data_IF_025708005042
#
_entry.id   IF_025708005042
#
_cell.length_a   1.000
_cell.length_b   1.000
_cell.length_c   1.000
_cell.angle_alpha   90.00
_cell.angle_beta   90.00
_cell.angle_gamma   90.00
#
_symmetry.space_group_name_H-M   'P 1'
#
loop_
_entity.id
_entity.type
_entity.pdbx_description
1 polymer ?
#
# COMPACT_ATOMS: atom_id res chain seq x y z
N UNK A 1 19.99 -88.68 -37.01
CA UNK A 1 19.16 -88.07 -36.92
C UNK A 1 18.75 -87.81 -35.24
N UNK A 2 19.48 -86.84 -34.95
CA UNK A 2 19.08 -86.48 -33.84
C UNK A 2 18.80 -84.83 -33.66
N UNK A 3 18.19 -83.88 -34.58
CA UNK A 3 18.40 -82.38 -33.65
C UNK A 3 16.91 -81.80 -33.47
N UNK A 4 16.00 -82.71 -32.78
CA UNK A 4 15.02 -82.14 -32.73
C UNK A 4 14.20 -82.28 -31.07
N UNK A 5 15.41 -82.38 -30.08
CA UNK A 5 14.79 -82.22 -28.55
C UNK A 5 15.65 -80.94 -27.91
N UNK A 6 16.57 -80.07 -28.63
CA UNK A 6 17.03 -79.00 -28.31
C UNK A 6 16.11 -77.60 -28.40
N UNK A 7 15.37 -77.53 -29.22
CA UNK A 7 14.49 -76.58 -29.26
C UNK A 7 13.38 -76.44 -28.27
N UNK A 8 13.30 -77.39 -27.83
CA UNK A 8 11.51 -77.68 -26.63
C UNK A 8 12.45 -77.20 -25.27
N UNK A 9 13.75 -77.47 -25.26
CA UNK A 9 14.52 -77.34 -23.51
C UNK A 9 14.75 -75.61 -23.68
N UNK A 10 15.18 -74.98 -24.63
CA UNK A 10 15.11 -73.52 -24.68
C UNK A 10 14.27 -72.49 -24.35
N UNK A 11 12.97 -72.88 -25.00
CA UNK A 11 11.87 -72.07 -25.24
C UNK A 11 10.90 -72.35 -23.60
N UNK A 12 11.35 -73.54 -23.17
CA UNK A 12 10.46 -73.66 -21.59
C UNK A 12 11.72 -72.56 -20.26
N UNK A 13 13.07 -72.86 -21.04
CA UNK A 13 13.87 -71.65 -19.84
C UNK A 13 13.51 -70.27 -19.81
N UNK A 14 13.10 -69.42 -21.73
CA UNK A 14 12.76 -68.00 -21.42
C UNK A 14 11.66 -68.24 -20.98
N UNK A 15 10.43 -69.05 -21.03
CA UNK A 15 9.51 -68.61 -20.52
C UNK A 15 9.25 -68.74 -18.77
N UNK A 16 10.18 -69.53 -18.33
CA UNK A 16 10.55 -69.57 -17.32
C UNK A 16 11.28 -68.47 -16.55
N UNK A 17 12.25 -67.42 -17.42
CA UNK A 17 12.94 -66.21 -16.73
C UNK A 17 11.89 -65.03 -17.14
N UNK A 18 10.68 -64.93 -17.89
CA UNK A 18 10.18 -64.03 -18.14
C UNK A 18 9.33 -64.24 -16.56
N UNK A 19 8.72 -65.02 -16.31
CA UNK A 19 7.94 -65.14 -15.05
C UNK A 19 8.49 -64.86 -13.91
N UNK A 20 10.02 -65.39 -13.82
CA UNK A 20 10.90 -64.63 -12.90
C UNK A 20 10.93 -62.81 -12.78
N UNK A 21 10.71 -62.62 -14.07
CA UNK A 21 10.87 -61.08 -14.08
C UNK A 21 9.93 -60.50 -14.09
N UNK A 22 8.88 -60.99 -14.51
CA UNK A 22 7.39 -60.48 -13.79
C UNK A 22 7.01 -60.63 -12.17
N UNK A 23 7.82 -61.62 -11.50
CA UNK A 23 7.45 -61.96 -10.25
C UNK A 23 8.41 -60.52 -9.56
N UNK A 24 9.27 -60.19 -9.96
CA UNK A 24 10.34 -59.32 -9.63
C UNK A 24 9.87 -57.93 -8.94
N UNK A 25 9.55 -57.50 -10.66
CA UNK A 25 8.59 -56.23 -10.82
C UNK A 25 7.11 -56.06 -10.16
N UNK A 26 6.92 -57.30 -9.78
CA UNK A 26 5.68 -56.68 -8.84
C UNK A 26 5.94 -56.57 -7.73
N UNK A 27 7.16 -56.81 -7.30
CA UNK A 27 6.94 -57.28 -5.67
C UNK A 27 7.67 -55.45 -5.11
N UNK A 28 8.31 -54.74 -6.52
CA UNK A 28 8.84 -53.46 -5.85
C UNK A 28 7.50 -52.15 -5.77
N UNK A 29 6.06 -52.44 -5.32
CA UNK A 29 5.65 -51.56 -5.08
C UNK A 29 5.87 -51.06 -3.79
N UNK A 30 6.64 -49.64 -4.12
CA UNK A 30 7.29 -48.97 -2.63
C UNK A 30 6.31 -48.93 -2.09
N UNK A 31 6.19 -49.65 -0.94
CA UNK A 31 5.49 -49.41 0.31
C UNK A 31 5.76 -47.86 0.94
N UNK A 32 5.44 -46.90 0.22
CA UNK A 32 5.83 -45.66 0.62
C UNK A 32 4.64 -45.54 2.00
N UNK A 33 5.54 -45.56 3.21
CA UNK A 33 4.85 -45.88 4.14
C UNK A 33 3.94 -44.37 4.47
N UNK A 34 2.47 -44.73 4.68
CA UNK A 34 1.48 -43.72 4.59
C UNK A 34 1.83 -42.99 5.89
N UNK A 35 2.63 -42.70 6.57
CA UNK A 35 3.77 -41.68 7.53
C UNK A 35 4.20 -40.57 6.55
N UNK A 36 5.27 -41.07 5.14
CA UNK A 36 5.51 -40.28 4.45
C UNK A 36 4.62 -39.05 3.55
N UNK A 37 3.43 -39.65 3.17
CA UNK A 37 2.47 -38.76 2.39
C UNK A 37 1.64 -38.05 3.74
N UNK A 38 2.15 -38.44 4.92
CA UNK A 38 0.84 -37.69 5.47
C UNK A 38 2.27 -36.43 6.28
N UNK A 39 3.40 -36.94 6.28
CA UNK A 39 4.39 -35.27 6.40
C UNK A 39 4.32 -35.02 5.14
N UNK A 40 4.86 -35.08 4.26
CA UNK A 40 4.30 -34.10 3.13
C UNK A 40 3.08 -33.19 2.74
N UNK A 41 1.98 -33.74 3.10
CA UNK A 41 0.66 -33.01 3.46
C UNK A 41 0.48 -31.90 4.70
N UNK A 42 1.61 -32.20 5.91
CA UNK A 42 1.70 -31.67 6.63
C UNK A 42 2.56 -30.23 6.52
N UNK A 43 3.78 -30.78 5.30
CA UNK A 43 4.52 -29.42 5.25
C UNK A 43 4.31 -28.95 3.96
N UNK A 44 3.39 -29.23 3.40
CA UNK A 44 2.61 -28.37 2.12
C UNK A 44 1.98 -27.58 2.81
N UNK A 45 1.13 -27.88 3.77
CA UNK A 45 -0.39 -27.01 4.51
C UNK A 45 0.59 -25.86 5.76
N UNK A 46 1.95 -26.18 6.08
CA UNK A 46 2.79 -25.17 6.64
C UNK A 46 3.34 -24.51 5.53
N UNK A 47 4.01 -24.41 4.47
CA UNK A 47 4.58 -23.89 3.46
C UNK A 47 3.09 -22.75 2.89
N UNK A 48 1.99 -23.24 2.83
CA UNK A 48 1.44 -22.66 2.35
C UNK A 48 0.92 -21.57 3.34
N UNK A 49 0.49 -21.53 4.59
CA UNK A 49 1.05 -20.80 5.95
C UNK A 49 1.70 -19.62 6.02
N UNK A 50 3.07 -19.87 5.89
CA UNK A 50 3.96 -18.45 5.77
C UNK A 50 3.78 -17.82 4.45
N UNK A 51 3.59 -17.68 3.37
CA UNK A 51 3.31 -17.68 2.46
C UNK A 51 2.25 -16.55 2.20
N UNK A 52 1.33 -16.24 3.04
CA UNK A 52 0.08 -15.18 2.83
C UNK A 52 0.12 -14.08 3.86
N UNK A 53 1.14 -13.97 4.58
CA UNK A 53 1.54 -12.48 5.10
C UNK A 53 2.22 -11.80 4.08
N UNK A 54 0.79 -11.09 3.87
CA UNK A 54 1.10 -9.85 2.55
C UNK A 54 0.75 -8.80 4.08
N UNK A 55 2.46 -8.04 4.18
CA UNK A 55 2.51 -7.08 5.29
C UNK A 55 1.19 -6.29 4.76
N UNK A 56 0.15 -5.43 5.99
CA UNK A 56 -0.89 -4.21 5.35
C UNK A 56 0.10 -3.44 4.47
N UNK A 57 -0.67 -3.28 3.85
CA UNK A 57 0.30 -1.69 3.21
C UNK A 57 -0.13 -0.94 4.51
N UNK A 58 1.45 -0.06 4.32
CA UNK A 58 2.30 0.81 5.52
C UNK A 58 1.21 1.92 5.90
N UNK A 59 0.32 2.50 5.11
CA UNK A 59 -0.81 3.61 4.75
C UNK A 59 -2.09 2.90 5.54
N UNK A 60 -3.14 3.01 6.57
CA UNK A 60 -4.14 2.62 6.59
C UNK A 60 -5.62 3.74 6.63
N UNK A 61 -5.04 4.60 6.19
CA UNK A 61 -5.95 5.40 5.44
C UNK A 61 -6.15 5.71 4.17
N UNK A 62 -5.96 5.00 3.44
CA UNK A 62 -5.82 4.82 2.06
C UNK A 62 -5.41 6.22 0.81
N UNK A 63 -4.41 7.06 1.74
CA UNK A 63 -3.66 7.84 0.74
C UNK A 63 -2.77 7.42 0.03
N UNK A 64 -2.54 7.86 -1.14
CA UNK A 64 -1.65 7.29 -2.07
C UNK A 64 -0.84 8.83 -2.35
N UNK A 65 0.73 8.13 -2.23
CA UNK A 65 1.88 8.69 -2.03
C UNK A 65 2.03 9.41 -2.81
N UNK A 66 2.55 11.09 -2.78
CA UNK A 66 2.79 12.18 -3.84
C UNK A 66 1.17 12.39 -4.55
N UNK A 67 0.41 12.20 -4.02
CA UNK A 67 -1.18 12.34 -4.58
C UNK A 67 -2.17 12.85 -4.14
N UNK A 68 -2.15 14.39 -3.70
CA UNK A 68 -3.59 15.33 -2.75
C UNK A 68 -4.29 14.66 -3.05
N UNK A 69 -4.97 14.19 -2.08
CA UNK A 69 -6.37 13.87 -1.50
C UNK A 69 -7.45 15.57 -1.23
N UNK A 70 -8.27 15.71 -1.71
CA UNK A 70 -9.54 16.79 -1.77
C UNK A 70 -10.56 16.74 -1.46
N UNK A 71 -11.30 17.52 -0.64
CA UNK A 71 -12.86 17.20 -0.24
C UNK A 71 -13.15 18.65 -0.73
N UNK A 72 -13.83 19.63 -1.20
CA UNK A 72 -13.90 20.93 -1.33
C UNK A 72 -15.61 20.74 -1.20
N UNK A 73 -16.30 21.67 -0.60
CA UNK A 73 -17.56 21.77 -0.35
C UNK A 73 -17.94 23.16 0.19
N UNK A 74 -18.90 23.46 0.39
CA UNK A 74 -19.38 25.35 0.51
C UNK A 74 -19.36 25.43 2.10
N UNK A 75 -18.94 24.43 3.10
CA UNK A 75 -18.67 24.64 4.01
C UNK A 75 -17.61 23.90 4.92
N UNK A 76 -17.21 23.21 3.81
CA UNK A 76 -15.36 22.66 4.49
C UNK A 76 -14.58 22.05 3.39
N UNK A 77 -13.80 22.16 3.32
CA UNK A 77 -12.04 22.01 2.89
C UNK A 77 -11.07 21.06 3.57
N UNK A 78 -11.24 20.37 2.83
CA UNK A 78 -9.30 19.42 3.56
C UNK A 78 -8.63 19.10 2.25
N UNK A 79 -7.45 18.78 2.73
CA UNK A 79 -5.62 18.52 1.69
C UNK A 79 -5.27 17.72 2.73
N UNK A 80 -5.23 16.48 2.50
CA UNK A 80 -4.30 15.37 2.83
C UNK A 80 -3.47 14.91 1.71
N UNK A 81 -2.31 15.12 2.35
CA UNK A 81 -0.64 14.66 1.18
C UNK A 81 -0.08 13.66 2.17
N UNK A 82 0.33 12.75 1.85
CA UNK A 82 1.63 11.62 2.10
C UNK A 82 2.65 12.00 0.69
N UNK A 83 3.44 12.89 1.20
CA UNK A 83 4.99 13.24 0.46
C UNK A 83 6.36 12.23 0.45
N UNK A 84 6.76 11.95 -0.55
CA UNK A 84 8.25 11.43 -0.50
C UNK A 84 9.02 12.01 -1.48
N UNK A 85 9.41 12.47 -1.49
CA UNK A 85 10.58 13.67 -2.14
C UNK A 85 9.34 14.37 -2.65
N UNK A 86 8.13 14.86 -2.61
CA UNK A 86 6.94 15.85 -2.85
C UNK A 86 7.64 17.09 -3.84
N UNK A 87 7.32 17.58 -4.87
CA UNK A 87 8.28 18.76 -5.43
C UNK A 87 7.44 19.49 -6.64
N UNK A 88 5.79 19.18 -6.18
CA UNK A 88 4.89 20.20 -6.96
C UNK A 88 4.26 21.04 -6.63
N UNK A 89 3.89 22.53 -7.50
CA UNK A 89 2.96 23.37 -6.72
C UNK A 89 1.93 22.95 -7.22
N UNK A 90 0.83 23.15 -6.38
CA UNK A 90 -0.28 22.74 -6.82
C UNK A 90 -1.70 24.20 -5.92
N UNK A 91 -2.48 24.59 -6.79
CA UNK A 91 -3.42 25.65 -6.06
C UNK A 91 -4.93 25.17 -6.28
N UNK A 92 -5.37 24.96 -5.44
CA UNK A 92 -6.81 24.83 -5.25
C UNK A 92 -7.66 25.98 -5.15
N UNK A 93 -8.82 26.87 -5.92
CA UNK A 93 -9.73 27.28 -5.77
C UNK A 93 -10.84 27.19 -4.90
N UNK A 94 -11.21 27.24 -3.64
CA UNK A 94 -12.67 26.93 -2.30
C UNK A 94 -13.53 26.84 -3.15
N UNK A 95 -14.63 25.91 -2.93
CA UNK A 95 -16.04 26.41 -2.92
C UNK A 95 -16.60 26.94 -1.46
N UNK A 96 -15.96 27.03 -1.04
CA UNK A 96 -16.25 27.77 0.38
C UNK A 96 -16.86 28.82 0.46
N UNK A 97 -18.37 29.05 1.26
CA UNK A 97 -18.66 30.28 0.74
C UNK A 97 -19.42 30.95 2.53
N UNK A 98 -18.66 32.06 2.40
CA UNK A 98 -18.55 32.51 3.78
C UNK A 98 -19.22 33.90 3.84
N UNK A 99 -19.92 34.83 5.28
CA UNK A 99 -20.27 35.70 5.41
C UNK A 99 -19.47 36.44 6.32
N UNK A 100 -19.37 38.19 6.28
CA UNK A 100 -18.40 38.40 7.30
C UNK A 100 -18.95 38.30 8.72
N UNK A 101 -20.06 38.07 9.28
CA UNK A 101 -20.06 37.33 10.48
C UNK A 101 -19.48 35.74 10.72
N UNK A 102 -19.13 34.91 9.88
CA UNK A 102 -18.80 33.91 9.97
C UNK A 102 -17.57 34.08 10.67
N UNK A 103 -17.27 32.62 11.06
CA UNK A 103 -15.94 31.63 11.87
C UNK A 103 -15.92 30.85 10.82
N UNK A 104 -14.38 30.71 10.51
CA UNK A 104 -14.05 29.35 10.37
C UNK A 104 -13.00 28.71 11.11
N UNK A 105 -13.09 27.43 11.85
CA UNK A 105 -11.96 26.40 12.00
C UNK A 105 -10.78 26.13 11.42
N UNK A 106 -9.66 26.11 11.37
CA UNK A 106 -8.41 25.60 10.54
C UNK A 106 -7.57 24.80 11.36
N UNK A 107 -7.14 23.75 10.75
CA UNK A 107 -6.40 22.47 11.45
C UNK A 107 -5.32 22.51 10.27
N UNK A 108 -3.92 22.28 10.72
CA UNK A 108 -3.05 21.89 9.89
C UNK A 108 -2.52 20.61 11.39
N UNK A 109 -1.95 19.59 10.57
CA UNK A 109 -1.54 18.28 11.00
C UNK A 109 -0.11 18.15 10.16
N UNK A 110 0.98 18.22 10.67
CA UNK A 110 2.24 17.79 9.79
C UNK A 110 3.03 16.40 10.71
N UNK A 111 3.52 15.30 10.34
CA UNK A 111 3.54 14.18 10.91
C UNK A 111 4.76 13.37 10.00
N UNK A 112 5.43 12.82 10.87
CA UNK A 112 6.81 11.92 9.96
C UNK A 112 7.69 12.48 9.06
N UNK A 113 7.29 14.37 9.30
CA UNK A 113 8.47 15.03 8.58
C UNK A 113 9.69 14.24 8.16
N UNK A 114 10.50 13.92 7.18
CA UNK A 114 11.78 14.24 6.93
C UNK A 114 12.47 15.38 6.45
N UNK A 115 12.94 16.12 7.49
CA UNK A 115 13.60 18.05 7.05
C UNK A 115 14.99 17.56 6.61
N UNK A 116 15.13 18.11 4.86
CA UNK A 116 17.22 18.60 4.66
C UNK A 116 16.80 19.92 4.99
N UNK A 117 18.18 20.55 4.56
CA UNK A 117 18.41 21.74 5.74
C UNK A 117 18.14 22.52 4.08
N UNK A 118 17.73 22.18 2.69
CA UNK A 118 17.25 22.81 1.78
C UNK A 118 15.68 22.93 1.49
N UNK A 119 14.99 21.91 2.02
CA UNK A 119 13.17 21.98 1.73
C UNK A 119 12.86 23.40 2.20
N UNK A 120 12.10 24.11 1.35
CA UNK A 120 11.22 25.17 1.90
C UNK A 120 9.81 25.03 1.35
N UNK A 121 9.41 23.51 1.11
CA UNK A 121 7.81 23.30 1.14
C UNK A 121 6.87 24.75 1.90
N UNK A 122 6.20 25.20 1.39
CA UNK A 122 5.26 26.39 1.65
C UNK A 122 3.53 25.64 1.20
N UNK A 123 2.99 26.04 2.54
CA UNK A 123 1.67 26.17 2.34
C UNK A 123 0.91 27.61 2.66
N UNK A 124 0.32 28.15 1.94
CA UNK A 124 -0.89 29.49 2.52
C UNK A 124 -2.24 29.14 1.64
N UNK A 125 -2.75 30.10 2.83
CA UNK A 125 -4.09 30.17 2.11
C UNK A 125 -4.42 32.05 1.31
N UNK A 126 -5.03 32.37 0.38
CA UNK A 126 -5.42 33.41 0.24
C UNK A 126 -6.59 34.01 0.47
N UNK A 127 -7.27 35.14 0.48
CA UNK A 127 -8.21 35.64 0.36
C UNK A 127 -9.07 35.94 -0.89
N UNK A 128 -10.20 36.38 -1.16
CA UNK A 128 -10.96 36.54 -2.54
C UNK A 128 -10.61 38.23 -2.54
N UNK A 129 -9.62 39.31 -1.82
CA UNK A 129 -8.65 40.42 -2.44
C UNK A 129 -7.27 40.03 -3.02
N UNK A 130 -6.90 38.13 -2.65
CA UNK A 130 -5.79 38.14 -2.86
C UNK A 130 -4.28 38.50 -1.61
N UNK A 131 -5.21 38.54 -0.81
CA UNK A 131 -3.98 38.78 0.49
C UNK A 131 -3.79 37.32 1.13
N UNK A 132 -2.16 36.91 1.42
CA UNK A 132 -2.26 35.78 2.38
C UNK A 132 -2.39 35.97 3.49
N UNK A 133 -4.18 35.36 4.23
CA UNK A 133 -4.19 35.22 5.38
C UNK A 133 -3.80 34.65 6.60
N UNK A 134 -2.87 32.86 5.25
CA UNK A 134 -2.31 32.24 6.25
C UNK A 134 -1.23 31.37 6.12
N UNK A 135 -0.40 30.98 6.81
CA UNK A 135 0.84 30.73 5.82
C UNK A 135 2.19 30.31 7.23
N UNK A 136 1.63 28.31 7.47
CA UNK A 136 2.39 28.21 8.58
C UNK A 136 4.31 27.73 8.15
N UNK A 137 4.81 27.91 8.83
CA UNK A 137 6.27 26.75 9.07
C UNK A 137 6.08 25.42 9.17
N UNK A 138 6.42 24.78 7.68
CA UNK A 138 6.75 23.50 7.65
C UNK A 138 7.57 22.90 8.20
N UNK A 139 8.33 23.01 9.28
CA UNK A 139 9.41 22.72 9.75
C UNK A 139 9.42 21.88 10.61
N UNK A 140 8.65 21.07 11.40
CA UNK A 140 8.25 19.98 12.40
C UNK A 140 7.33 19.67 12.54
N UNK A 141 6.94 18.71 13.16
CA UNK A 141 5.88 17.52 13.28
C UNK A 141 4.51 18.47 14.53
N UNK A 142 3.60 19.19 13.69
CA UNK A 142 3.08 20.07 14.15
C UNK A 142 1.64 19.39 14.21
N UNK A 143 0.38 19.69 15.64
CA UNK A 143 -1.12 19.75 15.44
C UNK A 143 -1.10 20.77 16.11
N UNK A 144 -1.82 21.85 14.90
CA UNK A 144 -2.27 22.94 15.44
C UNK A 144 -3.67 23.50 14.88
N UNK A 145 -4.59 23.93 15.84
CA UNK A 145 -5.74 24.98 15.10
C UNK A 145 -6.15 25.67 15.82
N UNK A 146 -7.10 26.67 14.79
CA UNK A 146 -7.26 28.42 15.10
C UNK A 146 -8.82 28.37 14.77
N UNK A 147 -9.41 29.69 15.74
CA UNK A 147 -10.95 30.06 14.81
C UNK A 147 -10.56 31.57 14.66
N UNK A 148 -10.95 31.57 13.55
CA UNK A 148 -10.66 32.94 12.67
C UNK A 148 -12.31 33.12 12.23
N UNK A 149 -11.95 34.74 12.79
CA UNK A 149 -13.65 35.28 12.34
C UNK A 149 -13.16 36.00 10.73
N UNK A 150 -13.87 35.40 9.85
CA UNK A 150 -13.84 36.33 8.40
C UNK A 150 -13.69 37.66 8.11
N UNK A 151 -14.16 38.40 8.96
CA UNK A 151 -14.23 39.85 9.07
C UNK A 151 -13.29 40.33 9.33
N UNK A 152 -12.53 39.32 9.95
CA UNK A 152 -11.00 39.78 10.18
C UNK A 152 -9.66 39.51 8.76
N UNK A 153 -10.29 38.50 7.72
CA UNK A 153 -9.57 38.12 7.06
C UNK A 153 -9.86 37.81 5.74
N UNK A 154 -11.03 38.50 5.31
CA UNK A 154 -11.96 38.43 4.49
C UNK A 154 -12.26 37.00 4.08
N UNK A 155 -12.73 36.42 2.95
CA UNK A 155 -13.05 35.00 2.71
C UNK A 155 -12.22 34.22 1.71
N UNK A 156 -11.53 32.81 2.26
CA UNK A 156 -11.15 31.91 2.33
C UNK A 156 -11.33 31.74 0.14
N UNK A 157 -10.41 32.12 -0.33
CA UNK A 157 -10.84 31.30 -1.83
C UNK A 157 -9.88 30.78 -2.23
N UNK A 158 -8.33 30.67 -2.15
CA UNK A 158 -7.16 29.90 -2.56
C UNK A 158 -6.36 28.98 -1.93
N UNK A 159 -6.17 27.79 -1.86
CA UNK A 159 -5.60 27.39 -1.14
C UNK A 159 -4.59 27.00 -2.28
N UNK A 160 -3.01 27.33 -1.49
CA UNK A 160 -1.95 26.57 -1.76
C UNK A 160 -0.67 25.57 -1.75
N UNK A 161 -0.22 24.90 -2.34
CA UNK A 161 0.72 24.17 -1.84
C UNK A 161 2.10 23.50 -2.52
N UNK A 162 3.08 24.33 -2.11
CA UNK A 162 4.52 23.97 -2.96
C UNK A 162 5.41 23.30 -2.11
N UNK A 163 5.74 21.90 -3.05
CA UNK A 163 6.73 21.04 -2.22
C UNK A 163 7.86 21.37 -2.54
N UNK A 164 8.81 21.26 -1.61
CA UNK A 164 10.48 21.16 -2.12
C UNK A 164 11.00 20.09 -1.40
N UNK A 165 10.82 18.75 -2.20
CA UNK A 165 11.04 17.22 -1.46
C UNK A 165 10.57 17.00 -0.30
N UNK A 166 9.26 17.85 -0.19
CA UNK A 166 8.39 17.22 1.04
C UNK A 166 8.04 16.09 1.20
N UNK A 167 8.63 15.53 2.56
CA UNK A 167 8.91 14.28 2.87
C UNK A 167 8.00 13.98 4.05
N UNK A 168 7.43 13.68 4.56
CA UNK A 168 6.08 13.43 5.47
C UNK A 168 4.32 13.71 4.95
N UNK A 169 3.59 13.92 5.90
CA UNK A 169 2.25 13.92 6.18
C UNK A 169 1.66 15.18 6.44
N UNK A 170 1.00 15.51 5.33
CA UNK A 170 -0.13 16.97 5.70
C UNK A 170 -1.21 16.42 5.60
N UNK A 171 -1.79 17.49 6.78
CA UNK A 171 -3.47 17.33 6.59
C UNK A 171 -3.69 18.94 6.71
N UNK A 172 -4.81 19.51 6.13
CA UNK A 172 -4.84 20.36 6.12
C UNK A 172 -6.50 20.62 6.04
N UNK A 173 -7.33 21.49 7.22
CA UNK A 173 -8.54 21.71 6.88
C UNK A 173 -9.33 22.98 7.30
N UNK A 174 -10.53 23.48 6.81
CA UNK A 174 -10.87 24.35 7.02
C UNK A 174 -12.74 23.99 6.98
N UNK A 175 -13.06 24.22 8.58
CA UNK A 175 -14.57 24.53 8.66
C UNK A 175 -15.14 25.71 9.15
N UNK A 176 -16.25 26.11 8.37
CA UNK A 176 -17.04 27.16 8.54
C UNK A 176 -17.82 26.60 9.58
N UNK A 177 -17.79 27.68 10.52
CA UNK A 177 -18.93 27.83 11.74
C UNK A 177 -19.92 28.87 11.47
#
# INVERSE_FOLDING_TARGET
>A
MKVNNQWHSDSVAIKQQEKNLQSSTARQRILIPSYLEKITYRMTCFLLLIGGCVAPPDYSDGLLENVPAIVDETDYFSLSLLGDDYSEEKEWELSLTTDSTDTILTTLVLADLSISNTDSSILFMMNDSGDTVFQPILLANVVWSSEIAIQLIGSPKIISFKGDNFTGRLEYQILKK
#
